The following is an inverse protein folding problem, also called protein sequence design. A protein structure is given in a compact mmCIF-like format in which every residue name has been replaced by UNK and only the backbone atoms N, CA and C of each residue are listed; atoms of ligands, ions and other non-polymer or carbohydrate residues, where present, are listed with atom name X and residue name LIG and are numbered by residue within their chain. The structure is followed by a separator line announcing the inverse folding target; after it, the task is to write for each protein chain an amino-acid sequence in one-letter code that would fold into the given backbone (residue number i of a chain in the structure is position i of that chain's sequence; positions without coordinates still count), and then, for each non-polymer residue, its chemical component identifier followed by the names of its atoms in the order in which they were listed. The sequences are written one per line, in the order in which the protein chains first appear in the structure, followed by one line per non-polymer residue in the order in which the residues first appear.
data_IF_621112708852
#
_entry.id   IF_621112708852
#
_cell.length_a   1.000
_cell.length_b   1.000
_cell.length_c   1.000
_cell.angle_alpha   90.00
_cell.angle_beta   90.00
_cell.angle_gamma   90.00
#
_symmetry.space_group_name_H-M   'P 1'
#
loop_
_entity.id
_entity.type
_entity.pdbx_description
1 polymer ?
#
# COMPACT_ATOMS: atom_id res chain seq x y z
N UNK A 1 22.55 -5.44 -11.14
CA UNK A 1 21.40 -6.23 -10.54
C UNK A 1 20.89 -4.81 -10.16
N UNK A 2 19.46 -4.10 -10.11
CA UNK A 2 18.71 -3.34 -9.36
C UNK A 2 18.24 -4.60 -7.79
N UNK A 3 18.47 -3.77 -6.49
CA UNK A 3 17.78 -4.48 -5.58
C UNK A 3 16.37 -4.39 -5.76
N UNK A 4 16.04 -5.72 -5.63
CA UNK A 4 14.27 -5.96 -5.67
C UNK A 4 13.72 -5.46 -4.26
N UNK A 5 12.75 -4.97 -3.97
CA UNK A 5 12.34 -4.58 -3.10
C UNK A 5 10.81 -5.19 -3.08
N UNK A 6 11.10 -5.91 -1.34
CA UNK A 6 9.76 -6.64 -1.40
C UNK A 6 8.88 -6.15 0.06
N UNK A 7 7.67 -6.03 0.64
CA UNK A 7 7.08 -6.09 1.33
C UNK A 7 6.08 -6.66 1.43
N UNK A 8 5.23 -7.59 2.70
CA UNK A 8 4.16 -8.32 3.45
C UNK A 8 3.54 -7.56 4.38
N UNK A 9 1.89 -8.14 4.14
CA UNK A 9 0.98 -7.64 5.56
C UNK A 9 -0.06 -8.61 5.13
N UNK A 10 -0.15 -9.05 6.21
CA UNK A 10 -1.50 -10.23 6.21
C UNK A 10 -2.47 -9.66 7.42
N UNK A 11 -4.02 -8.96 6.67
CA UNK A 11 -4.80 -8.30 7.46
C UNK A 11 -6.45 -9.01 7.65
N UNK A 12 -7.01 -8.98 8.57
CA UNK A 12 -8.43 -9.69 8.73
C UNK A 12 -8.91 -9.30 7.67
N UNK A 13 -10.24 -10.00 7.19
CA UNK A 13 -11.42 -9.35 5.94
C UNK A 13 -12.55 -8.65 6.48
N UNK A 14 -11.95 -7.55 6.95
CA UNK A 14 -12.93 -6.51 7.74
C UNK A 14 -12.31 -5.27 6.92
N UNK A 15 -13.96 -3.97 7.11
CA UNK A 15 -13.48 -2.71 6.54
C UNK A 15 -12.49 -2.13 7.34
N UNK A 16 -11.64 -1.94 8.28
CA UNK A 16 -10.73 -1.62 9.02
C UNK A 16 -9.34 -2.11 8.18
N UNK A 17 -9.32 -2.83 7.48
CA UNK A 17 -8.37 -3.28 6.76
C UNK A 17 -8.23 -2.67 5.43
N UNK A 18 -9.01 -1.92 5.23
CA UNK A 18 -8.97 -1.24 4.00
C UNK A 18 -7.74 0.42 4.06
N UNK A 19 -8.05 0.57 5.22
CA UNK A 19 -7.32 1.98 5.83
C UNK A 19 -6.28 1.15 6.45
N UNK A 20 -5.91 0.11 7.22
CA UNK A 20 -4.68 -0.25 7.50
C UNK A 20 -3.96 -0.41 5.83
N UNK A 21 -4.31 -0.97 5.38
CA UNK A 21 -3.39 -1.67 3.81
C UNK A 21 -3.11 0.04 3.26
N UNK A 22 -4.16 0.79 3.05
CA UNK A 22 -3.50 2.40 2.50
C UNK A 22 -2.13 3.17 3.22
N UNK A 23 -2.30 2.95 4.55
CA UNK A 23 -1.23 3.15 5.51
C UNK A 23 -0.20 2.57 5.79
N UNK A 24 -0.30 1.20 5.11
CA UNK A 24 0.92 0.21 5.24
C UNK A 24 1.64 0.73 3.55
N UNK A 25 1.02 0.64 3.05
CA UNK A 25 1.51 1.17 1.51
C UNK A 25 2.51 2.01 1.16
N UNK A 26 1.63 3.29 1.69
CA UNK A 26 2.60 4.63 1.96
C UNK A 26 3.71 4.65 2.67
N UNK A 27 3.47 3.62 3.76
CA UNK A 27 4.95 3.84 4.42
C UNK A 27 5.81 3.70 4.11
N UNK A 28 5.57 1.96 3.44
CA UNK A 28 6.59 1.05 2.72
C UNK A 28 7.05 1.99 1.53
N UNK A 29 6.62 2.94 0.65
CA UNK A 29 6.84 3.71 -0.56
C UNK A 29 7.81 4.41 0.09
N UNK A 30 7.43 5.57 1.29
CA UNK A 30 8.53 6.33 1.36
C UNK A 30 9.50 5.71 1.98
N UNK A 31 10.13 4.53 2.73
CA UNK A 31 11.11 4.07 2.76
C UNK A 31 11.79 3.53 1.66
N UNK A 32 11.15 3.35 0.75
CA UNK A 32 11.78 3.14 -0.59
C UNK A 32 12.04 4.13 -1.38
N UNK A 33 12.32 5.38 -1.15
CA UNK A 33 11.84 6.47 -1.51
C UNK A 33 11.10 7.54 -2.43
N UNK A 34 9.93 6.58 -2.32
CA UNK A 34 9.18 7.24 -3.08
C UNK A 34 7.89 8.45 -2.16
N UNK A 35 8.29 9.43 -1.82
CA UNK A 35 7.32 10.11 -0.94
C UNK A 35 5.28 10.00 -0.99
N UNK A 36 5.29 9.97 -0.31
CA UNK A 36 3.38 10.39 -0.17
C UNK A 36 2.54 10.92 -1.10
N UNK A 37 3.26 12.33 -1.49
CA UNK A 37 3.02 13.31 -2.30
C UNK A 37 3.08 13.09 -3.51
N UNK A 38 3.42 12.06 -4.33
CA UNK A 38 3.86 11.94 -5.50
C UNK A 38 2.46 10.94 -5.93
N UNK A 39 2.40 11.63 -7.44
CA UNK A 39 1.48 11.02 -8.22
C UNK A 39 1.42 9.29 -8.18
N UNK A 40 2.28 8.81 -7.97
CA UNK A 40 2.77 7.40 -8.45
C UNK A 40 2.43 6.74 -6.77
N UNK A 41 2.63 7.32 -5.60
CA UNK A 41 2.55 6.67 -4.33
C UNK A 41 0.91 7.03 -4.15
N UNK A 42 0.31 7.82 -4.92
CA UNK A 42 -1.13 8.19 -4.68
C UNK A 42 -1.84 6.81 -5.75
N UNK A 43 -1.46 6.55 -6.86
CA UNK A 43 -2.19 5.57 -7.39
C UNK A 43 -1.95 4.53 -7.11
N UNK A 44 -0.88 4.10 -6.78
CA UNK A 44 -0.76 2.62 -5.93
C UNK A 44 -1.28 2.52 -4.58
N UNK A 45 -2.09 4.18 -3.92
CA UNK A 45 -2.54 3.62 -2.81
C UNK A 45 -3.69 3.50 -3.21
N UNK A 46 -4.35 3.74 -4.60
CA UNK A 46 -5.96 4.19 -4.55
C UNK A 46 -5.78 2.19 -5.13
N UNK A 47 -4.81 1.67 -5.84
CA UNK A 47 -4.88 0.27 -6.24
C UNK A 47 -5.19 -0.87 -5.33
N UNK A 48 -4.28 -0.15 -3.90
CA UNK A 48 -4.38 -1.66 -2.96
C UNK A 48 -5.75 -1.10 -1.94
N UNK A 49 -6.10 0.38 -1.92
CA UNK A 49 -7.66 0.23 -1.60
C UNK A 49 -8.50 -0.07 -2.23
N UNK A 50 -8.59 -0.51 -3.76
CA UNK A 50 -9.77 -0.76 -4.37
C UNK A 50 -9.32 -2.45 -4.14
N UNK A 51 -7.90 -3.15 -3.99
CA UNK A 51 -8.21 -4.85 -4.29
C UNK A 51 -8.64 -5.20 -2.81
N UNK A 52 -7.70 -4.23 -1.60
CA UNK A 52 -8.78 -4.64 0.05
C UNK A 52 -9.78 -4.62 -0.07
N UNK A 53 -10.31 -3.42 -0.59
CA UNK A 53 -12.41 -3.01 -0.68
C UNK A 53 -12.68 -4.36 -1.01
N UNK A 54 -12.28 -5.47 -2.48
CA UNK A 54 -13.10 -6.29 -2.87
C UNK A 54 -12.29 -7.83 -2.07
N UNK A 55 -11.60 -7.66 -1.43
CA UNK A 55 -11.17 -8.78 -0.41
C UNK A 55 -11.86 -9.03 0.94
N UNK A 56 -12.18 -7.14 0.95
CA UNK A 56 -13.60 -7.51 2.60
C UNK A 56 -14.74 -7.48 2.04
#
# INVERSE_FOLDING_TARGET
MADHLEASVTLPSEPASVSAARTYVLSTLAEWGLPSTTDAAETVRLIVSELTTNAV
#
